data_IF_552926790335
#
_entry.id   IF_552926790335
#
_cell.length_a   1.000
_cell.length_b   1.000
_cell.length_c   1.000
_cell.angle_alpha   90.00
_cell.angle_beta   90.00
_cell.angle_gamma   90.00
#
_symmetry.space_group_name_H-M   'P 1'
#
loop_
_entity.id
_entity.type
_entity.pdbx_description
1 polymer ?
#
# COMPACT_ATOMS: atom_id res chain seq x y z
N UNK A 1 14.98 0.22 -10.63
CA UNK A 1 14.45 -0.55 -11.09
C UNK A 1 14.70 -1.01 -12.93
N UNK A 2 14.53 -2.03 -13.08
CA UNK A 2 14.98 -2.63 -14.27
C UNK A 2 13.99 -2.28 -15.27
N UNK A 3 14.58 -2.19 -16.99
CA UNK A 3 13.08 -1.66 -17.57
C UNK A 3 12.50 -3.30 -18.05
N UNK A 4 13.15 -4.31 -17.97
CA UNK A 4 12.42 -5.54 -18.80
C UNK A 4 11.24 -5.93 -17.48
N UNK A 5 11.91 -5.72 -16.33
CA UNK A 5 10.45 -6.08 -15.61
C UNK A 5 9.25 -5.40 -15.40
N UNK A 6 9.78 -4.07 -15.59
CA UNK A 6 8.71 -3.05 -15.64
C UNK A 6 7.61 -3.03 -17.03
N UNK A 7 8.35 -3.53 -18.15
CA UNK A 7 7.60 -3.91 -19.21
C UNK A 7 6.64 -5.50 -19.09
N UNK A 8 6.84 -5.91 -18.07
CA UNK A 8 5.90 -7.10 -17.60
C UNK A 8 4.88 -6.83 -16.79
N UNK A 9 4.96 -6.07 -15.61
CA UNK A 9 4.18 -5.32 -14.90
C UNK A 9 3.26 -4.13 -15.81
N UNK A 10 4.06 -3.56 -16.48
CA UNK A 10 2.96 -2.07 -16.88
C UNK A 10 1.38 -2.53 -17.89
N UNK A 11 1.57 -3.77 -18.19
CA UNK A 11 0.52 -3.79 -19.23
C UNK A 11 -0.80 -4.70 -18.38
N UNK A 12 0.12 -4.97 -17.11
CA UNK A 12 -1.01 -5.30 -16.18
C UNK A 12 -1.83 -4.95 -15.47
N UNK A 13 -1.14 -3.87 -15.28
CA UNK A 13 -1.76 -2.44 -14.26
C UNK A 13 -3.17 -2.12 -14.79
N UNK A 14 -4.29 -1.83 -14.01
CA UNK A 14 -5.98 -1.77 -13.98
C UNK A 14 -5.28 0.09 -14.73
N UNK A 15 -6.35 0.22 -16.16
CA UNK A 15 -6.55 1.77 -16.37
C UNK A 15 -7.05 3.01 -15.22
N UNK A 16 -6.17 4.07 -15.47
CA UNK A 16 -6.76 5.25 -14.43
C UNK A 16 -8.21 5.38 -14.81
N UNK A 17 -9.02 5.61 -14.11
CA UNK A 17 -10.44 6.12 -14.17
C UNK A 17 -10.31 7.85 -14.75
N UNK A 18 -10.89 7.91 -16.33
CA UNK A 18 -10.76 8.98 -16.92
C UNK A 18 -11.04 10.39 -16.19
N UNK A 19 -11.94 10.05 -14.68
CA UNK A 19 -12.54 11.20 -14.43
C UNK A 19 -11.99 10.50 -13.02
N UNK A 20 -10.49 11.85 -12.40
CA UNK A 20 -10.35 11.56 -10.94
C UNK A 20 -10.57 12.97 -10.15
N UNK A 21 -11.07 13.06 -9.18
CA UNK A 21 -11.32 14.16 -8.43
C UNK A 21 -9.61 14.69 -8.06
N UNK A 22 -9.03 15.33 -8.53
CA UNK A 22 -7.45 15.47 -7.39
C UNK A 22 -6.66 15.74 -8.30
N UNK A 23 -5.08 15.95 -8.02
CA UNK A 23 -3.86 16.27 -8.38
C UNK A 23 -3.88 14.91 -9.20
N UNK A 24 -3.20 15.07 -10.52
CA UNK A 24 -2.48 13.75 -11.19
C UNK A 24 -1.94 12.86 -10.29
N UNK A 25 -1.96 11.74 -10.56
CA UNK A 25 -1.48 10.70 -10.01
C UNK A 25 0.02 10.17 -9.75
N UNK A 26 0.61 9.76 -8.85
CA UNK A 26 2.16 9.59 -9.17
C UNK A 26 2.02 8.17 -9.72
N UNK A 27 3.09 8.78 -11.12
CA UNK A 27 3.90 7.43 -11.68
C UNK A 27 3.53 6.09 -10.93
N UNK A 28 2.73 5.01 -11.75
CA UNK A 28 2.57 3.48 -11.40
C UNK A 28 4.58 3.11 -11.24
N UNK A 29 5.15 3.48 -11.99
CA UNK A 29 6.34 3.03 -11.75
C UNK A 29 7.66 3.46 -10.53
N UNK A 30 7.16 4.86 -9.79
CA UNK A 30 7.61 5.29 -9.06
C UNK A 30 6.53 4.30 -7.76
N UNK A 31 5.48 4.26 -7.77
CA UNK A 31 4.39 3.66 -6.50
C UNK A 31 5.55 1.97 -6.55
N UNK A 32 5.69 1.35 -7.63
CA UNK A 32 6.37 0.30 -7.46
C UNK A 32 7.76 -0.03 -6.97
N UNK A 33 8.35 1.12 -7.12
CA UNK A 33 9.86 1.52 -6.67
C UNK A 33 9.36 1.56 -5.02
N UNK A 34 8.33 2.35 -4.80
CA UNK A 34 8.34 3.13 -3.08
C UNK A 34 7.67 1.59 -2.05
N UNK A 35 6.79 0.35 -2.57
CA UNK A 35 6.25 -0.54 -2.20
C UNK A 35 7.66 -1.89 -1.68
N UNK A 36 8.00 -1.90 -2.41
CA UNK A 36 9.26 -2.80 -2.23
C UNK A 36 10.25 -2.26 -0.90
N UNK A 37 10.94 -0.91 -1.10
CA UNK A 37 11.38 -0.24 -0.29
C UNK A 37 10.56 -0.22 1.21
N UNK A 38 9.03 -0.56 1.35
CA UNK A 38 8.59 -0.21 2.16
C UNK A 38 8.58 -1.68 3.31
N UNK A 39 8.58 -2.52 2.35
CA UNK A 39 7.98 -4.28 2.45
C UNK A 39 9.73 -4.39 3.24
N UNK A 40 10.35 -4.73 2.71
CA UNK A 40 11.83 -4.91 2.17
C UNK A 40 12.72 -3.88 3.81
N UNK A 41 12.31 -2.86 4.48
CA UNK A 41 12.84 -2.26 5.28
C UNK A 41 11.73 -2.26 6.73
N UNK A 42 10.68 -2.85 6.52
CA UNK A 42 10.01 -3.37 7.38
C UNK A 42 9.41 -2.27 8.03
N UNK A 43 9.14 -1.26 7.45
CA UNK A 43 9.19 0.25 8.19
C UNK A 43 6.91 0.69 7.56
N UNK A 44 7.09 1.56 9.01
CA UNK A 44 5.46 2.17 8.47
C UNK A 44 5.56 2.76 7.64
N UNK A 45 4.37 2.47 6.68
CA UNK A 45 3.94 3.29 4.94
C UNK A 45 3.88 4.97 5.14
N UNK A 46 3.98 5.30 7.01
CA UNK A 46 4.19 7.01 6.95
C UNK A 46 5.60 7.42 7.35
N UNK A 47 6.35 6.34 7.15
CA UNK A 47 7.86 6.90 7.32
C UNK A 47 8.55 6.83 6.14
N UNK A 48 7.68 6.09 5.07
CA UNK A 48 8.76 6.25 3.37
C UNK A 48 9.36 7.70 2.98
N UNK A 49 10.44 7.88 3.07
CA UNK A 49 11.11 9.07 2.86
C UNK A 49 10.42 9.53 1.40
N UNK A 50 9.70 11.04 1.55
CA UNK A 50 9.43 11.74 0.71
C UNK A 50 10.33 12.23 -0.35
N UNK A 51 11.77 12.68 -0.34
CA UNK A 51 12.87 12.49 -0.60
C UNK A 51 13.29 11.42 -1.84
N UNK A 52 12.70 10.59 -1.68
CA UNK A 52 13.21 9.02 -3.07
C UNK A 52 11.93 9.32 -3.71
N UNK A 53 11.28 10.25 -3.83
CA UNK A 53 10.44 10.99 -5.06
C UNK A 53 9.14 9.36 -5.34
N UNK A 54 9.37 8.62 -4.57
CA UNK A 54 8.31 7.31 -5.14
C UNK A 54 6.53 7.43 -4.47
N UNK A 55 6.46 9.41 -4.44
CA UNK A 55 5.52 9.69 -3.54
C UNK A 55 5.28 9.36 -2.06
N UNK A 56 3.86 9.18 -1.37
CA UNK A 56 3.80 9.52 -0.22
C UNK A 56 3.64 7.98 -0.16
N UNK A 57 4.17 7.14 1.55
CA UNK A 57 3.47 5.77 1.56
C UNK A 57 2.33 4.95 1.57
N UNK A 58 1.34 6.61 1.99
CA UNK A 58 -0.05 5.98 1.65
C UNK A 58 -0.53 6.12 0.02
N UNK A 59 -0.17 6.73 -0.78
CA UNK A 59 0.25 6.36 -2.35
C UNK A 59 0.16 5.13 -2.43
N UNK A 60 1.43 4.75 -1.87
CA UNK A 60 2.43 3.31 -2.31
C UNK A 60 0.96 2.29 -1.85
N UNK A 61 0.70 2.62 -0.38
CA UNK A 61 -0.35 1.71 0.06
C UNK A 61 -1.99 1.39 -0.60
N UNK A 62 -2.30 2.33 -1.17
CA UNK A 62 -3.85 2.59 -2.42
C UNK A 62 -3.18 1.69 -3.31
N UNK A 63 -2.31 2.21 -3.83
CA UNK A 63 -1.82 1.33 -4.95
C UNK A 63 -1.49 0.24 -5.49
N UNK A 64 -0.81 -0.12 -4.26
CA UNK A 64 -0.58 -1.97 -3.67
C UNK A 64 -1.89 -2.42 -3.95
N UNK A 65 -3.09 -2.12 -3.13
CA UNK A 65 -4.45 -1.94 -2.82
C UNK A 65 -5.03 -2.42 -4.19
N UNK A 66 -5.32 -1.54 -4.82
CA UNK A 66 -6.19 -1.31 -5.98
C UNK A 66 -5.04 -2.73 -7.19
N UNK A 67 -3.92 -2.85 -7.05
CA UNK A 67 -3.48 -3.98 -7.83
C UNK A 67 -3.70 -5.17 -7.49
N UNK A 68 -3.62 -5.50 -5.74
CA UNK A 68 -4.48 -6.49 -5.46
C UNK A 68 -5.62 -6.87 -6.07
N UNK A 69 -6.56 -6.07 -5.61
CA UNK A 69 -7.97 -5.89 -5.97
C UNK A 69 -7.96 -6.09 -7.75
N UNK A 70 -7.52 -5.48 -8.29
CA UNK A 70 -7.31 -6.39 -9.90
C UNK A 70 -6.82 -7.49 -10.07
N UNK A 71 -6.05 -8.20 -9.21
CA UNK A 71 -5.42 -9.46 -9.57
C UNK A 71 -4.00 -8.98 -10.29
N UNK A 72 -3.50 -7.93 -10.29
CA UNK A 72 -2.36 -7.91 -11.18
C UNK A 72 -0.78 -8.90 -10.88
N UNK A 73 -0.68 -9.50 -9.73
CA UNK A 73 -0.38 -10.72 -8.65
C UNK A 73 -0.13 -11.72 -9.26
N UNK A 74 -1.39 -12.08 -9.15
CA UNK A 74 -1.76 -13.15 -9.97
C UNK A 74 -1.92 -13.23 -11.23
N UNK A 75 -1.54 -12.88 -11.88
CA UNK A 75 -1.29 -12.36 -13.15
C UNK A 75 -0.15 -12.62 -13.93
N UNK A 76 0.75 -11.72 -12.64
CA UNK A 76 2.57 -11.66 -13.11
C UNK A 76 2.65 -12.85 -12.58
N UNK A 77 2.36 -13.84 -11.68
CA UNK A 77 2.66 -15.12 -11.42
C UNK A 77 2.46 -16.44 -12.43
N UNK A 78 1.22 -15.98 -13.07
CA UNK A 78 0.48 -16.90 -14.07
C UNK A 78 1.82 -17.03 -14.74
N UNK A 79 2.02 -15.54 -15.35
CA UNK A 79 3.30 -15.49 -16.86
C UNK A 79 4.54 -15.89 -15.92
N UNK A 80 5.01 -16.17 -15.35
CA UNK A 80 6.25 -16.05 -14.51
C UNK A 80 6.13 -17.60 -14.82
N UNK A 81 5.20 -18.49 -13.91
CA UNK A 81 4.94 -19.84 -13.97
C UNK A 81 5.28 -20.88 -15.73
N UNK A 82 4.63 -19.76 -16.65
CA UNK A 82 4.62 -20.02 -18.25
C UNK A 82 5.89 -20.40 -18.68
N UNK A 83 6.23 -19.18 -18.05
CA UNK A 83 7.70 -18.75 -18.69
C UNK A 83 9.19 -20.40 -18.26
N UNK A 84 8.60 -20.26 -16.43
CA UNK A 84 9.59 -21.42 -16.35
C UNK A 84 9.45 -22.56 -17.02
N UNK A 85 7.63 -23.06 -17.16
CA UNK A 85 7.41 -24.13 -17.55
C UNK A 85 8.34 -24.31 -18.88
N UNK A 86 7.69 -23.32 -19.84
CA UNK A 86 8.19 -23.02 -20.87
C UNK A 86 9.75 -23.30 -21.19
N UNK A 87 10.38 -23.17 -20.38
CA UNK A 87 11.90 -23.27 -20.05
C UNK A 87 12.15 -24.41 -19.68
N UNK A 88 11.39 -25.05 -19.08
CA UNK A 88 12.11 -26.82 -18.41
C UNK A 88 12.75 -26.52 -17.45
N UNK A 89 12.40 -25.53 -16.47
CA UNK A 89 13.44 -25.06 -15.37
C UNK A 89 12.19 -25.08 -14.13
N UNK A 90 11.42 -25.85 -14.11
CA UNK A 90 10.69 -25.77 -12.78
C UNK A 90 10.97 -27.09 -12.23
N UNK A 91 12.43 -26.75 -11.46
CA UNK A 91 12.81 -27.40 -10.18
C UNK A 91 11.51 -27.34 -8.72
N UNK A 92 10.56 -27.95 -8.90
CA UNK A 92 9.48 -28.03 -8.05
C UNK A 92 10.08 -27.95 -6.08
N UNK A 93 11.60 -28.27 -6.00
CA UNK A 93 11.86 -28.67 -4.64
C UNK A 93 12.41 -26.93 -4.72
N UNK A 94 12.11 -26.10 -5.14
CA UNK A 94 12.73 -24.21 -5.14
C UNK A 94 11.59 -23.91 -4.88
N UNK A 95 10.03 -23.80 -5.30
CA UNK A 95 8.83 -23.15 -4.81
C UNK A 95 8.48 -22.32 -3.54
N UNK A 96 9.46 -21.41 -3.38
CA UNK A 96 9.38 -20.82 -2.04
C UNK A 96 8.05 -19.36 -2.40
N UNK A 97 6.98 -19.49 -2.00
CA UNK A 97 6.13 -18.55 -1.94
C UNK A 97 6.33 -17.96 -0.67
N UNK A 98 7.49 -17.18 -0.03
CA UNK A 98 7.49 -16.53 1.10
C UNK A 98 6.03 -15.55 1.38
N UNK A 99 4.93 -16.09 1.49
CA UNK A 99 4.19 -15.32 2.06
C UNK A 99 4.42 -14.86 3.42
N UNK A 100 5.12 -13.58 3.59
CA UNK A 100 4.86 -12.93 5.41
C UNK A 100 4.15 -12.23 5.54
N UNK A 101 2.98 -12.82 6.43
CA UNK A 101 2.08 -12.74 6.87
C UNK A 101 2.36 -11.61 7.60
N UNK A 102 2.65 -9.74 7.85
CA UNK A 102 2.70 -9.14 8.48
C UNK A 102 1.29 -9.05 8.71
N UNK A 103 1.09 -9.15 10.58
CA UNK A 103 0.04 -9.30 11.19
C UNK A 103 0.00 -7.38 11.11
N UNK A 104 -1.25 -6.99 10.06
CA UNK A 104 -2.03 -5.97 10.22
C UNK A 104 -2.14 -5.38 12.00
N UNK A 105 -1.38 -4.12 12.09
CA UNK A 105 -1.22 -4.13 13.96
C UNK A 105 -2.66 -2.80 14.07
N UNK A 106 -3.63 -3.78 12.86
CA UNK A 106 -5.16 -2.97 13.37
C UNK A 106 -5.87 -3.51 14.15
N UNK A 107 -5.74 -2.91 15.76
CA UNK A 107 -6.37 -3.34 16.81
C UNK A 107 -7.96 -4.35 16.28
N UNK A 108 -7.83 -5.39 17.14
CA UNK A 108 -9.65 -6.07 16.90
C UNK A 108 -10.22 -5.24 17.86
N UNK A 109 -11.49 -5.95 17.04
CA UNK A 109 -12.85 -4.93 17.94
C UNK A 109 -12.70 -4.99 19.04
N UNK A 110 -11.75 -4.90 20.48
CA UNK A 110 -11.06 -4.97 21.48
C UNK A 110 -10.79 -3.37 21.84
N UNK A 111 -10.55 -2.59 21.01
CA UNK A 111 -10.23 -1.01 21.41
C UNK A 111 -11.48 -0.56 21.81
N UNK A 112 -11.54 -0.29 23.08
CA UNK A 112 -12.67 1.06 24.04
C UNK A 112 -11.85 2.19 23.61
N UNK A 113 -12.90 3.02 23.81
CA UNK A 113 -12.78 4.54 23.22
C UNK A 113 -11.72 5.04 23.36
N UNK A 114 -10.76 5.68 22.90
CA UNK A 114 -9.41 6.27 23.45
C UNK A 114 -9.85 7.51 24.18
N UNK A 115 -9.03 7.87 25.09
CA UNK A 115 -9.32 8.36 26.11
C UNK A 115 -8.87 9.66 25.88
N UNK A 116 -8.98 10.40 24.29
CA UNK A 116 -8.99 11.68 24.43
C UNK A 116 -10.02 11.90 23.26
N UNK A 117 -10.91 11.39 23.46
CA UNK A 117 -12.19 12.21 22.70
C UNK A 117 -12.64 13.69 23.44
N UNK A 118 -12.10 14.73 22.83
CA UNK A 118 -12.59 16.06 23.17
C UNK A 118 -13.95 16.43 22.26
N UNK A 119 -14.53 15.92 22.50
CA UNK A 119 -16.49 16.30 22.65
C UNK A 119 -16.75 17.04 23.44
N UNK A 120 -16.64 18.49 23.42
CA UNK A 120 -16.83 19.07 24.75
C UNK A 120 -18.20 19.66 24.55
N UNK A 121 -19.39 19.37 24.55
CA UNK A 121 -20.62 20.45 24.40
C UNK A 121 -20.72 20.60 26.33
N UNK A 122 -20.50 21.88 26.61
CA UNK A 122 -21.06 22.71 27.50
C UNK A 122 -20.79 22.18 29.33
N UNK A 123 -20.38 23.11 30.16
CA UNK A 123 -20.87 23.77 31.41
C UNK A 123 -20.99 24.55 31.68
N UNK A 124 -22.17 24.69 32.31
CA UNK A 124 -21.91 27.03 32.86
C UNK A 124 -21.10 26.97 34.37
N UNK A 125 -20.07 27.60 34.30
CA UNK A 125 -20.53 28.55 35.60
C UNK A 125 -20.25 29.96 35.68
N UNK A 126 -20.60 30.89 36.06
CA UNK A 126 -20.18 32.44 36.01
C UNK A 126 -20.48 32.63 37.61
N UNK A 127 -19.70 33.12 38.34
CA UNK A 127 -19.65 33.28 39.44
C UNK A 127 -19.81 35.00 39.55
N UNK A 128 -20.24 35.61 40.23
CA UNK A 128 -20.18 36.51 41.19
C UNK A 128 -20.20 38.32 40.83
N UNK A 129 -21.38 38.74 41.51
CA UNK A 129 -21.57 40.09 42.46
C UNK A 129 -21.03 41.25 42.06
N UNK A 130 -21.47 42.47 41.85
CA UNK A 130 -20.77 43.51 41.81
C UNK A 130 -21.17 44.94 40.64
N UNK A 131 -21.75 45.88 40.71
CA UNK A 131 -22.45 46.47 41.86
C UNK A 131 -23.83 47.22 41.96
#
# INVERSE_FOLDING_TARGET
MHDDFWALIEPLLPPWPERSPGPRPVEDRLCLQGIPFVLYNDIAWQLLPLELGFGSGQTCWRRLERWQQAGVFDQLHRILLAELNAAGQLDWSRACVDGSHIRAKKGGTDTGPSPVDRRKTGSKHQPGRGR
#
